data_IF_220781396811
#
_entry.id   IF_220781396811
#
_cell.length_a   1.000
_cell.length_b   1.000
_cell.length_c   1.000
_cell.angle_alpha   90.00
_cell.angle_beta   90.00
_cell.angle_gamma   90.00
#
_symmetry.space_group_name_H-M   'P 1'
#
loop_
_entity.id
_entity.type
_entity.pdbx_description
1 polymer ?
#
# COMPACT_ATOMS: atom_id res chain seq x y z
N UNK A 1 11.63 0.37 -5.52
CA UNK A 1 10.21 -0.37 -4.48
C UNK A 1 11.02 -0.68 -3.18
N UNK A 2 10.42 -0.09 -2.52
CA UNK A 2 10.44 -0.19 -0.78
C UNK A 2 9.63 -1.10 0.21
N UNK A 3 10.60 -1.95 0.99
CA UNK A 3 9.42 -2.67 2.24
C UNK A 3 9.13 -1.67 3.30
N UNK A 4 8.21 -1.23 3.53
CA UNK A 4 7.82 -0.40 4.64
C UNK A 4 7.56 -1.75 5.55
N UNK A 5 8.42 -1.56 6.42
CA UNK A 5 8.55 -3.04 7.47
C UNK A 5 7.60 -2.80 8.97
N UNK A 6 6.37 -3.42 9.16
CA UNK A 6 6.14 -3.30 10.38
C UNK A 6 6.92 -3.85 11.72
N UNK A 7 7.42 -4.18 11.61
CA UNK A 7 8.47 -4.26 12.78
C UNK A 7 9.37 -3.15 13.19
N UNK A 8 9.96 -2.75 12.39
CA UNK A 8 10.17 -0.94 12.17
C UNK A 8 9.80 -0.06 12.48
N UNK A 9 8.07 -0.11 11.67
CA UNK A 9 7.45 1.09 11.92
C UNK A 9 6.99 0.95 13.06
N UNK A 10 6.49 0.45 13.44
CA UNK A 10 5.14 0.31 14.50
C UNK A 10 6.11 -0.19 15.71
N UNK A 11 7.85 -0.57 15.72
CA UNK A 11 8.35 -1.23 16.89
C UNK A 11 8.20 -0.77 18.69
N UNK A 12 8.26 0.52 19.05
CA UNK A 12 7.91 1.15 20.11
C UNK A 12 6.72 0.46 20.86
N UNK A 13 5.47 0.32 20.36
CA UNK A 13 4.16 -0.31 20.69
C UNK A 13 3.28 0.05 20.14
N UNK A 14 1.64 -0.28 20.22
CA UNK A 14 0.58 -0.62 19.74
C UNK A 14 0.35 1.23 19.19
N UNK A 15 0.25 1.33 17.99
CA UNK A 15 -0.30 2.85 17.60
C UNK A 15 0.64 3.36 17.89
N UNK A 16 2.07 3.22 18.42
CA UNK A 16 3.29 4.37 18.43
C UNK A 16 4.02 4.00 16.67
N UNK A 17 3.85 5.09 15.78
CA UNK A 17 4.20 4.94 14.24
C UNK A 17 5.68 5.60 14.11
N UNK A 18 6.82 5.18 13.95
CA UNK A 18 7.70 5.80 13.50
C UNK A 18 8.39 5.78 12.28
N UNK A 19 7.68 6.80 11.14
CA UNK A 19 8.68 6.31 9.32
C UNK A 19 9.73 7.54 9.32
N UNK A 20 9.81 8.59 10.41
CA UNK A 20 11.02 9.36 10.16
C UNK A 20 12.28 8.66 9.26
N UNK A 21 12.70 7.54 9.44
CA UNK A 21 13.82 7.22 8.06
C UNK A 21 13.38 6.52 7.01
N UNK A 22 12.12 6.47 6.77
CA UNK A 22 11.43 6.09 5.70
C UNK A 22 10.83 7.32 4.71
N UNK A 23 10.66 8.58 5.47
CA UNK A 23 10.75 10.03 4.81
C UNK A 23 12.05 10.16 4.53
N UNK A 24 13.21 10.22 4.98
CA UNK A 24 14.29 10.49 4.71
C UNK A 24 14.55 10.03 3.08
N UNK A 25 14.20 8.57 2.88
CA UNK A 25 14.47 7.81 2.00
C UNK A 25 13.62 8.25 0.80
N UNK A 26 12.32 8.74 1.43
CA UNK A 26 11.43 8.90 0.06
C UNK A 26 11.64 10.51 -0.65
N UNK A 27 12.22 11.44 0.34
CA UNK A 27 12.86 12.68 0.14
C UNK A 27 13.97 12.21 -0.73
N UNK A 28 14.89 11.49 -0.24
CA UNK A 28 16.10 11.42 -1.34
C UNK A 28 15.76 11.00 -2.51
N UNK A 29 14.39 9.74 -2.94
CA UNK A 29 14.00 9.44 -4.13
C UNK A 29 13.60 10.62 -4.72
N UNK A 30 12.37 11.37 -4.04
CA UNK A 30 12.33 12.65 -4.71
C UNK A 30 13.09 13.55 -5.24
N UNK A 31 14.41 13.92 -4.47
CA UNK A 31 15.08 14.79 -5.00
C UNK A 31 15.73 14.35 -6.29
N UNK A 32 15.86 13.19 -5.97
CA UNK A 32 16.82 12.06 -7.56
C UNK A 32 15.50 11.99 -8.82
N UNK A 33 14.39 12.44 -8.63
CA UNK A 33 13.29 11.81 -9.59
C UNK A 33 12.99 10.86 -9.63
N UNK A 34 13.15 10.27 -8.68
CA UNK A 34 12.80 8.65 -8.81
C UNK A 34 11.24 8.28 -8.51
N UNK A 35 10.88 7.50 -8.90
CA UNK A 35 9.02 7.16 -7.90
C UNK A 35 9.78 6.28 -6.85
N UNK A 36 8.52 5.67 -6.23
CA UNK A 36 8.82 4.93 -4.95
C UNK A 36 7.40 3.84 -4.90
N UNK A 37 7.30 3.02 -4.73
CA UNK A 37 6.45 1.46 -4.42
C UNK A 37 6.78 1.16 -3.38
N UNK A 38 5.91 1.58 -1.84
CA UNK A 38 5.76 1.17 -1.15
C UNK A 38 5.22 -0.44 -1.17
N UNK A 39 5.67 -1.32 -0.41
CA UNK A 39 5.24 -2.58 0.05
C UNK A 39 5.09 -2.25 1.52
N UNK A 40 3.91 -2.48 2.24
CA UNK A 40 3.60 -2.86 3.69
C UNK A 40 3.55 -3.78 4.01
N UNK A 41 4.79 -4.46 4.46
CA UNK A 41 5.35 -5.83 5.03
C UNK A 41 5.22 -6.07 5.95
N UNK A 42 4.70 -6.53 6.66
CA UNK A 42 3.52 -7.54 7.65
C UNK A 42 4.41 -8.58 7.89
N UNK A 43 5.45 -8.67 7.24
CA UNK A 43 6.13 -10.34 7.63
C UNK A 43 7.49 -9.94 8.35
N UNK A 44 7.80 -10.65 8.70
CA UNK A 44 9.67 -10.94 8.98
C UNK A 44 10.68 -10.99 7.74
N UNK A 45 11.46 -9.76 7.55
CA UNK A 45 12.75 -9.94 6.48
C UNK A 45 13.75 -11.06 7.37
N UNK A 46 14.28 -11.81 6.58
CA UNK A 46 15.21 -12.49 6.55
C UNK A 46 14.95 -13.63 7.34
N UNK A 47 15.87 -14.29 8.22
CA UNK A 47 15.75 -15.46 8.91
C UNK A 47 16.65 -16.54 8.53
N UNK A 48 17.21 -16.73 7.12
CA UNK A 48 17.85 -17.93 6.78
C UNK A 48 19.39 -17.49 7.06
N UNK A 49 19.78 -18.85 6.55
CA UNK A 49 21.53 -19.15 6.86
C UNK A 49 22.18 -18.28 5.34
N UNK A 50 23.08 -17.00 5.72
CA UNK A 50 23.13 -15.82 4.48
C UNK A 50 22.40 -14.71 4.78
N UNK A 51 21.26 -14.55 5.44
CA UNK A 51 20.62 -13.18 5.30
C UNK A 51 21.72 -12.12 6.40
N UNK A 52 21.98 -11.18 5.84
CA UNK A 52 22.72 -9.97 6.22
C UNK A 52 22.18 -8.87 7.21
N UNK A 53 20.45 -9.01 6.82
CA UNK A 53 19.87 -8.52 8.00
C UNK A 53 18.38 -9.23 8.16
N UNK A 54 17.75 -9.01 9.39
CA UNK A 54 16.61 -9.84 10.54
C UNK A 54 16.08 -8.71 11.04
N UNK A 55 14.74 -8.80 10.23
CA UNK A 55 13.82 -7.67 10.82
C UNK A 55 12.26 -8.24 11.35
N UNK A 56 12.33 -8.72 12.61
CA UNK A 56 10.88 -9.68 12.95
C UNK A 56 9.67 -8.83 12.97
N UNK A 57 8.34 -9.41 13.16
CA UNK A 57 7.56 -8.74 13.76
C UNK A 57 7.74 -7.64 14.83
N UNK A 58 6.79 -6.74 15.02
CA UNK A 58 6.89 -5.91 16.21
C UNK A 58 7.29 -6.69 17.69
N UNK A 59 7.82 -6.30 18.16
CA UNK A 59 8.38 -7.12 19.54
C UNK A 59 6.85 -7.93 20.27
N UNK A 60 6.19 -6.21 20.97
CA UNK A 60 4.85 -6.61 21.39
C UNK A 60 3.73 -7.47 20.55
N UNK A 61 4.22 -7.79 19.42
CA UNK A 61 3.50 -8.31 18.41
C UNK A 61 3.83 -10.46 18.69
N UNK A 62 5.26 -10.49 19.18
CA UNK A 62 5.70 -11.38 19.28
C UNK A 62 5.39 -12.21 20.82
N UNK A 63 6.01 -11.24 21.31
CA UNK A 63 5.23 -11.10 22.67
C UNK A 63 3.61 -11.91 23.12
N UNK A 64 2.93 -11.41 22.38
CA UNK A 64 1.39 -11.85 22.12
C UNK A 64 1.06 -13.52 21.64
N UNK A 65 2.33 -14.07 20.70
CA UNK A 65 2.02 -14.92 19.84
C UNK A 65 2.85 -16.19 20.71
N UNK A 66 4.57 -15.46 21.86
CA UNK A 66 4.85 -16.33 22.88
C UNK A 66 3.49 -16.39 23.74
N UNK A 67 2.92 -15.82 23.80
CA UNK A 67 1.30 -16.31 25.28
C UNK A 67 0.16 -16.80 24.58
N UNK A 68 0.34 -16.90 22.86
CA UNK A 68 -0.78 -17.78 22.54
C UNK A 68 0.04 -17.85 20.92
N UNK A 69 0.83 -19.56 20.70
CA UNK A 69 1.29 -20.10 19.56
C UNK A 69 0.13 -20.06 18.56
N UNK A 70 -0.87 -20.34 18.77
CA UNK A 70 -2.13 -20.51 17.70
C UNK A 70 -2.21 -19.62 16.68
N UNK A 71 -1.37 -17.76 17.05
CA UNK A 71 -1.08 -16.93 16.34
C UNK A 71 -0.15 -16.93 15.50
N UNK A 72 0.38 -18.07 15.22
CA UNK A 72 1.72 -18.35 14.33
C UNK A 72 0.80 -19.63 13.28
N UNK A 73 1.23 -19.49 11.94
CA UNK A 73 1.41 -20.61 10.93
C UNK A 73 1.78 -21.51 11.80
N UNK A 74 0.95 -23.08 11.72
CA UNK A 74 1.73 -24.45 12.00
C UNK A 74 1.44 -25.13 11.02
N UNK A 75 2.57 -25.71 10.82
CA UNK A 75 2.36 -27.30 10.04
C UNK A 75 2.15 -28.46 10.10
N UNK A 76 1.75 -29.44 9.90
CA UNK A 76 1.24 -30.58 10.36
C UNK A 76 1.98 -31.39 11.62
N UNK A 77 3.43 -30.78 11.50
CA UNK A 77 4.28 -31.64 12.53
C UNK A 77 4.45 -30.55 13.60
N UNK A 78 3.32 -29.76 13.84
CA UNK A 78 3.75 -28.67 15.06
C UNK A 78 4.29 -27.43 15.24
N UNK A 79 5.34 -27.62 14.16
CA UNK A 79 6.21 -25.85 13.98
C UNK A 79 5.41 -25.02 13.69
N UNK A 80 6.13 -23.60 14.93
CA UNK A 80 5.32 -22.52 14.37
C UNK A 80 6.00 -21.59 13.65
N UNK A 81 5.48 -21.28 12.89
CA UNK A 81 6.16 -19.90 12.17
C UNK A 81 5.82 -18.37 12.31
N UNK A 82 7.07 -17.62 12.86
CA UNK A 82 6.65 -16.48 13.80
C UNK A 82 6.49 -15.44 12.08
N UNK A 83 6.91 -15.51 11.03
CA UNK A 83 7.19 -14.34 9.87
C UNK A 83 6.35 -13.95 9.74
N UNK A 84 4.83 -14.26 10.16
CA UNK A 84 3.75 -14.07 10.23
C UNK A 84 2.06 -14.00 10.83
N UNK A 85 1.80 -13.20 11.43
CA UNK A 85 0.15 -13.45 11.73
C UNK A 85 -0.92 -14.38 11.45
N UNK A 86 -1.10 -15.45 12.20
CA UNK A 86 -1.78 -16.49 10.99
C UNK A 86 -3.29 -15.88 10.94
N UNK A 87 -3.84 -15.84 9.63
CA UNK A 87 -5.35 -15.19 9.21
C UNK A 87 -6.47 -16.06 10.03
N UNK A 88 -6.25 -17.21 10.80
CA UNK A 88 -7.15 -17.75 11.45
C UNK A 88 -7.18 -16.69 12.49
N UNK A 89 -7.08 -15.92 12.92
CA UNK A 89 -7.05 -14.73 14.26
C UNK A 89 -7.39 -13.27 13.41
N UNK A 90 -7.38 -13.39 12.18
CA UNK A 90 -7.97 -12.03 11.72
C UNK A 90 -9.12 -11.19 11.88
N UNK A 91 -9.90 -11.65 12.73
CA UNK A 91 -10.95 -11.46 12.97
C UNK A 91 -10.86 -11.10 14.75
N UNK A 92 -10.14 -11.31 15.56
CA UNK A 92 -10.25 -12.02 16.89
C UNK A 92 -8.71 -10.60 17.65
N UNK A 93 -9.89 -10.58 18.73
CA UNK A 93 -8.81 -8.90 18.93
C UNK A 93 -7.82 -9.85 19.84
N UNK A 94 -6.66 -10.46 19.39
CA UNK A 94 -5.60 -11.00 20.49
C UNK A 94 -4.30 -9.95 20.56
N UNK A 95 -4.25 -9.03 19.60
CA UNK A 95 -2.72 -8.03 19.60
C UNK A 95 -3.46 -7.19 20.55
N UNK A 96 -3.24 -7.13 21.75
CA UNK A 96 -3.33 -6.17 22.69
C UNK A 96 -4.67 -5.64 22.82
N UNK A 97 -5.76 -6.40 22.26
CA UNK A 97 -7.42 -5.91 22.16
C UNK A 97 -7.83 -5.20 20.83
N UNK A 98 -6.59 -5.69 19.69
CA UNK A 98 -6.68 -4.98 18.59
C UNK A 98 -6.78 -6.34 17.62
N UNK A 99 -7.49 -6.48 16.86
CA UNK A 99 -7.49 -7.65 15.54
C UNK A 99 -6.66 -7.34 15.06
N UNK A 100 -5.61 -8.46 14.08
CA UNK A 100 -4.83 -8.22 12.98
C UNK A 100 -4.81 -7.18 12.08
N UNK A 101 -6.33 -7.41 11.50
CA UNK A 101 -6.89 -6.79 10.20
C UNK A 101 -6.82 -4.91 10.84
N UNK A 102 -7.45 -4.79 12.00
CA UNK A 102 -7.46 -3.72 12.43
C UNK A 102 -5.47 -2.92 12.54
N UNK A 103 -5.25 -3.53 13.05
CA UNK A 103 -3.79 -3.20 12.65
C UNK A 103 -2.77 -2.93 12.02
N UNK A 104 -3.14 -3.38 10.97
CA UNK A 104 -2.67 -3.23 9.42
C UNK A 104 -3.97 -2.47 9.02
N UNK A 105 -4.75 -1.91 9.24
CA UNK A 105 -5.58 -0.84 8.30
C UNK A 105 -4.90 0.09 9.69
N UNK A 106 -5.16 0.30 10.77
CA UNK A 106 -4.56 1.61 11.08
C UNK A 106 -3.14 1.93 10.44
N UNK A 107 -1.90 0.89 10.36
CA UNK A 107 -0.56 1.28 9.90
C UNK A 107 -0.86 1.76 8.31
N UNK A 108 -1.80 1.37 7.58
CA UNK A 108 -1.68 1.82 6.12
C UNK A 108 -2.55 3.27 6.62
N UNK A 109 -3.45 3.42 7.18
CA UNK A 109 -3.74 5.07 7.36
C UNK A 109 -2.83 6.06 8.09
N UNK A 110 -2.40 5.49 9.01
CA UNK A 110 -0.95 6.38 9.53
C UNK A 110 0.41 6.61 8.54
N UNK A 111 0.60 5.51 7.87
CA UNK A 111 1.49 5.49 6.53
C UNK A 111 1.27 6.76 5.16
N UNK A 112 -0.42 6.44 5.17
CA UNK A 112 -1.06 7.54 3.86
C UNK A 112 -0.91 8.90 4.70
N UNK A 113 -1.58 9.11 5.80
CA UNK A 113 -1.44 10.14 6.51
C UNK A 113 -0.50 11.28 6.99
N UNK A 114 0.84 10.96 7.41
CA UNK A 114 2.29 11.14 7.21
C UNK A 114 3.05 11.24 5.85
N UNK A 115 2.64 10.15 4.45
CA UNK A 115 2.86 10.54 3.50
C UNK A 115 1.61 11.61 2.65
N UNK A 116 0.85 11.96 3.04
CA UNK A 116 0.00 12.54 2.60
C UNK A 116 0.45 13.50 1.30
N UNK A 117 1.41 14.11 1.15
CA UNK A 117 2.28 15.16 0.60
C UNK A 117 3.29 14.56 -0.10
N UNK A 118 3.47 13.20 -0.55
CA UNK A 118 4.40 12.17 -1.34
C UNK A 118 3.53 11.43 -2.31
N UNK A 119 2.20 11.29 -2.07
CA UNK A 119 1.17 10.59 -2.48
C UNK A 119 0.56 10.96 -3.91
N UNK A 120 1.33 11.05 -4.68
CA UNK A 120 1.14 10.97 -6.18
C UNK A 120 0.84 9.55 -6.79
N UNK A 121 -0.48 9.89 -7.53
CA UNK A 121 -1.16 8.75 -8.31
C UNK A 121 0.33 8.12 -8.93
N UNK A 122 0.40 6.77 -9.32
CA UNK A 122 1.18 6.38 -10.53
C UNK A 122 0.68 5.40 -10.41
N UNK A 123 0.13 5.13 -11.77
CA UNK A 123 -0.36 3.97 -12.55
C UNK A 123 1.28 2.89 -13.07
N UNK A 124 1.58 2.02 -12.49
CA UNK A 124 2.43 1.69 -12.29
C UNK A 124 2.61 0.17 -13.53
N UNK A 125 1.42 0.30 -14.17
CA UNK A 125 1.26 0.10 -15.59
C UNK A 125 0.20 0.31 -16.01
N UNK A 126 0.34 1.41 -17.16
CA UNK A 126 -0.24 2.03 -18.24
C UNK A 126 -0.55 0.90 -19.45
N UNK A 127 -1.40 -0.23 -19.50
CA UNK A 127 -1.47 -1.32 -20.36
C UNK A 127 -2.34 -0.70 -21.68
N UNK A 128 -1.72 -1.54 -22.58
CA UNK A 128 -3.17 -1.12 -23.79
C UNK A 128 -4.61 -0.66 -23.64
N UNK A 129 -5.06 -1.79 -22.48
CA UNK A 129 -6.41 -1.61 -22.14
C UNK A 129 -6.79 -0.09 -21.25
N UNK A 130 -5.93 0.29 -20.76
CA UNK A 130 -6.09 1.84 -19.90
C UNK A 130 -6.35 2.72 -21.18
N UNK A 131 -6.10 2.60 -22.56
CA UNK A 131 -6.05 3.60 -23.63
C UNK A 131 -7.23 3.20 -24.38
N UNK A 132 -8.07 2.60 -23.87
CA UNK A 132 -9.19 2.17 -24.70
C UNK A 132 -10.07 3.59 -24.71
N UNK A 133 -11.18 3.55 -25.44
CA UNK A 133 -11.82 4.85 -25.49
C UNK A 133 -12.65 4.81 -23.85
N UNK A 134 -13.39 3.81 -23.58
CA UNK A 134 -13.94 3.88 -22.43
C UNK A 134 -13.47 3.41 -21.10
N UNK A 135 -12.05 2.78 -21.05
CA UNK A 135 -11.39 3.06 -19.78
C UNK A 135 -10.52 3.95 -19.79
N UNK A 136 -10.59 5.13 -20.92
CA UNK A 136 -9.89 6.33 -20.75
C UNK A 136 -10.54 7.46 -20.18
N UNK A 137 -12.09 7.56 -20.61
CA UNK A 137 -12.89 8.33 -19.92
C UNK A 137 -13.10 7.59 -18.85
N UNK A 138 -13.18 6.92 -18.05
CA UNK A 138 -13.37 6.56 -16.75
C UNK A 138 -12.43 6.92 -16.10
N UNK A 139 -11.15 6.89 -16.60
CA UNK A 139 -9.73 7.44 -15.85
C UNK A 139 -9.99 8.79 -16.05
N UNK A 140 -9.89 9.62 -17.01
CA UNK A 140 -10.79 11.07 -16.87
C UNK A 140 -11.19 11.48 -15.67
N UNK A 141 -12.31 10.67 -15.64
CA UNK A 141 -13.54 10.76 -14.49
C UNK A 141 -12.96 10.66 -13.69
N UNK A 142 -12.40 9.98 -12.94
CA UNK A 142 -11.28 9.25 -11.57
C UNK A 142 -10.38 10.66 -11.52
N UNK A 143 -9.51 10.99 -12.12
CA UNK A 143 -7.96 11.89 -11.68
C UNK A 143 -9.02 13.39 -11.53
N UNK A 144 -9.99 13.74 -11.92
CA UNK A 144 -10.55 15.07 -11.95
C UNK A 144 -11.29 14.77 -10.57
N UNK A 145 -12.28 13.77 -10.04
CA UNK A 145 -12.36 14.19 -8.77
C UNK A 145 -11.60 13.74 -8.11
N UNK A 146 -10.12 13.69 -8.22
CA UNK A 146 -9.29 14.17 -7.69
C UNK A 146 -8.74 14.87 -7.37
N UNK A 147 -8.40 15.89 -8.32
CA UNK A 147 -8.31 17.48 -8.22
C UNK A 147 -9.34 18.60 -7.81
N UNK A 148 -10.45 17.96 -7.70
CA UNK A 148 -11.61 19.45 -7.11
C UNK A 148 -11.88 18.78 -5.96
N UNK A 149 -11.69 20.07 -4.77
CA UNK A 149 -12.30 19.57 -3.51
C UNK A 149 -13.74 19.74 -3.83
N UNK A 150 -14.69 18.71 -3.17
CA UNK A 150 -15.60 18.56 -3.39
C UNK A 150 -16.52 17.46 -3.97
N UNK A 151 -15.71 16.99 -5.02
CA UNK A 151 -16.17 16.40 -6.01
C UNK A 151 -16.32 14.64 -5.31
N UNK A 152 -16.18 14.51 -4.14
CA UNK A 152 -16.21 13.38 -3.83
C UNK A 152 -17.99 13.34 -3.38
N UNK A 153 -18.45 14.28 -2.98
CA UNK A 153 -20.12 14.23 -3.55
C UNK A 153 -20.68 14.51 -4.82
N UNK A 154 -20.37 14.84 -5.67
CA UNK A 154 -20.22 15.40 -7.08
C UNK A 154 -21.67 14.22 -7.55
N UNK A 155 -22.62 14.08 -8.24
CA UNK A 155 -23.34 12.84 -8.95
C UNK A 155 -22.18 12.71 -9.72
N UNK A 156 -22.03 10.81 -10.04
CA UNK A 156 -21.37 10.40 -10.57
C UNK A 156 -21.13 10.88 -12.03
N UNK A 157 -22.82 10.71 -12.84
CA UNK A 157 -23.13 10.70 -14.08
C UNK A 157 -22.88 11.93 -14.65
N UNK A 158 -22.70 13.41 -14.37
CA UNK A 158 -22.56 14.23 -14.53
C UNK A 158 -20.49 15.34 -14.81
N UNK A 159 -19.63 14.24 -13.30
CA UNK A 159 -18.78 13.95 -13.29
C UNK A 159 -18.08 13.35 -14.93
N UNK A 160 -18.86 12.23 -15.17
CA UNK A 160 -18.59 11.48 -16.40
C UNK A 160 -18.92 12.10 -17.25
N UNK A 161 -19.80 12.51 -17.66
CA UNK A 161 -19.75 13.63 -18.94
C UNK A 161 -19.26 14.81 -19.27
N UNK A 162 -18.39 15.22 -18.25
CA UNK A 162 -17.66 16.36 -18.19
C UNK A 162 -16.07 15.83 -18.65
N UNK A 163 -16.15 14.40 -18.05
CA UNK A 163 -14.63 13.89 -18.72
C UNK A 163 -14.92 13.42 -20.33
N UNK A 164 -16.08 13.36 -20.96
CA UNK A 164 -16.09 13.23 -22.01
C UNK A 164 -15.40 13.96 -22.74
N UNK A 165 -15.34 15.59 -22.86
CA UNK A 165 -14.71 16.17 -23.31
C UNK A 165 -13.36 16.27 -23.39
N UNK A 166 -12.48 15.83 -22.16
CA UNK A 166 -11.43 15.93 -21.93
C UNK A 166 -10.65 14.19 -22.42
N UNK A 167 -12.00 13.35 -22.45
CA UNK A 167 -11.32 12.01 -23.26
C UNK A 167 -11.36 12.10 -24.72
N UNK A 168 -12.12 13.18 -25.58
CA UNK A 168 -12.01 13.64 -26.80
C UNK A 168 -11.21 14.41 -27.31
N UNK A 169 -10.77 15.36 -26.72
CA UNK A 169 -9.66 16.15 -27.05
C UNK A 169 -8.24 15.82 -26.74
N UNK A 170 -8.36 14.49 -25.75
CA UNK A 170 -6.67 14.16 -25.86
C UNK A 170 -6.88 12.64 -26.21
N UNK A 171 -7.24 12.27 -27.12
CA UNK A 171 -7.98 10.98 -27.87
C UNK A 171 -6.50 10.91 -29.06
N UNK A 172 -6.50 11.78 -29.67
CA UNK A 172 -5.12 11.41 -30.50
C UNK A 172 -3.61 11.32 -29.91
N UNK A 173 -3.29 11.75 -28.68
CA UNK A 173 -2.24 11.37 -27.77
C UNK A 173 -2.57 10.02 -26.51
N UNK A 174 -3.64 10.05 -26.70
CA UNK A 174 -3.82 8.59 -26.32
C UNK A 174 -3.79 7.01 -27.00
N UNK A 175 -4.29 7.12 -28.66
CA UNK A 175 -4.27 6.45 -29.59
C UNK A 175 -2.58 6.61 -29.69
N UNK A 176 -1.73 7.51 -30.07
CA UNK A 176 -0.38 7.43 -30.07
C UNK A 176 0.65 6.45 -29.08
N UNK A 177 -0.41 7.14 -27.78
CA UNK A 177 0.23 5.77 -26.35
C UNK A 177 0.14 4.92 -26.56
N UNK A 178 -0.97 4.06 -26.88
CA UNK A 178 -1.49 2.43 -27.13
C UNK A 178 -0.86 1.76 -28.03
N UNK A 179 -0.65 2.43 -28.94
CA UNK A 179 0.32 2.19 -30.07
C UNK A 179 1.79 1.78 -30.21
N UNK A 180 2.38 2.87 -29.03
CA UNK A 180 3.95 2.51 -28.65
C UNK A 180 4.08 1.85 -27.70
N UNK A 181 2.75 1.23 -26.70
CA UNK A 181 2.82 0.19 -25.27
C UNK A 181 2.35 -1.65 -26.28
N UNK A 182 1.93 -1.56 -27.63
CA UNK A 182 1.62 -2.68 -27.86
C UNK A 182 3.05 -3.29 -28.96
N UNK A 183 4.16 -2.75 -28.98
CA UNK A 183 5.82 -3.21 -29.44
C UNK A 183 6.74 -3.68 -28.76
#
# INVERSE_FOLDING_TARGET
>A
MVDVWWGIAEADGPGQYNFNGYMELMEMAKKTGLKVQAVMSFHQCGGNVGDSVTIPLPGWVLEEMDKDQDLAYTDRSGRRNYEYVSLGCDAMPVLKGRTPIQCYADFMRAFRDHFATFMAFTYLRMGPDLFQPDNWRRFAAFVKRMTEPGAREACREQVEREAEGVAHATQPLVHEAAVALTN
#
